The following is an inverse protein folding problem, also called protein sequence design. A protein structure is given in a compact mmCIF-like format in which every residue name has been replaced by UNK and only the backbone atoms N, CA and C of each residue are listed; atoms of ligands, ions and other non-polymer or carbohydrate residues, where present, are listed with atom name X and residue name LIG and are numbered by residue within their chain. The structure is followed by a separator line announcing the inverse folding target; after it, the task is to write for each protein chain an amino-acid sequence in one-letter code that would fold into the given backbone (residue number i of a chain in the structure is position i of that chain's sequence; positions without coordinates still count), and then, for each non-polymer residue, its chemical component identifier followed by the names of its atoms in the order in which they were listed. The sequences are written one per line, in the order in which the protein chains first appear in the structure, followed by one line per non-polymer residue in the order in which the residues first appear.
data_IF_440779326215
#
_entry.id   IF_440779326215
#
_cell.length_a   1.000
_cell.length_b   1.000
_cell.length_c   1.000
_cell.angle_alpha   90.00
_cell.angle_beta   90.00
_cell.angle_gamma   90.00
#
_symmetry.space_group_name_H-M   'P 1'
#
loop_
_entity.id
_entity.type
_entity.pdbx_description
1 polymer ?
#
# COMPACT_ATOMS: atom_id res chain seq x y z
N UNK A 1 7.65 27.05 6.66
CA UNK A 1 6.58 26.21 5.76
C UNK A 1 6.24 24.66 5.83
N UNK A 2 4.39 23.97 5.44
CA UNK A 2 4.80 22.88 5.20
C UNK A 2 5.83 22.24 4.47
N UNK A 3 6.41 20.84 4.75
CA UNK A 3 7.30 19.81 3.65
C UNK A 3 5.60 19.40 3.12
N UNK A 4 5.89 19.08 1.77
CA UNK A 4 5.23 18.59 0.85
C UNK A 4 5.41 16.86 0.99
N UNK A 5 4.28 16.00 1.03
CA UNK A 5 4.44 14.91 1.47
C UNK A 5 4.10 14.00 -0.14
N UNK A 6 5.55 13.24 -0.29
CA UNK A 6 5.34 12.57 -1.49
C UNK A 6 5.53 10.90 -1.53
N UNK A 7 4.56 10.75 -1.98
CA UNK A 7 4.51 8.86 -1.81
C UNK A 7 5.49 8.48 -2.78
N UNK A 8 6.56 7.34 -2.51
CA UNK A 8 7.20 6.73 -3.79
C UNK A 8 6.88 5.44 -3.65
N UNK A 9 6.00 4.63 -4.69
CA UNK A 9 5.40 3.18 -4.93
C UNK A 9 6.50 2.97 -5.74
N UNK A 10 6.96 1.28 -5.33
CA UNK A 10 7.71 0.73 -6.09
C UNK A 10 7.48 -0.80 -5.63
N UNK A 11 8.26 -1.82 -6.28
CA UNK A 11 8.58 -3.47 -6.75
C UNK A 11 7.27 -3.67 -7.23
N UNK A 12 6.35 -4.61 -6.64
CA UNK A 12 5.16 -5.24 -7.58
C UNK A 12 5.42 -6.79 -7.70
N UNK A 13 4.72 -7.39 -8.25
CA UNK A 13 4.25 -8.74 -9.09
C UNK A 13 4.47 -8.55 -10.30
N UNK A 14 6.10 -8.24 -10.82
CA UNK A 14 6.66 -8.27 -12.29
C UNK A 14 7.70 -9.23 -12.09
N UNK A 15 8.81 -9.26 -13.15
CA UNK A 15 10.19 -9.70 -13.33
C UNK A 15 11.06 -7.98 -13.26
N UNK A 16 10.08 -6.93 -13.54
CA UNK A 16 10.98 -5.86 -12.94
C UNK A 16 11.14 -5.98 -11.77
N UNK A 17 10.70 -6.06 -10.91
CA UNK A 17 10.26 -6.17 -9.57
C UNK A 17 12.16 -5.24 -9.08
N UNK A 18 12.50 -6.34 -8.84
CA UNK A 18 14.36 -5.67 -8.04
C UNK A 18 14.87 -4.36 -9.10
N UNK A 19 14.38 -4.12 -10.63
CA UNK A 19 14.81 -2.72 -11.62
C UNK A 19 13.80 -1.40 -10.75
N UNK A 20 12.46 -1.55 -10.13
CA UNK A 20 11.54 -1.23 -9.57
C UNK A 20 12.25 -0.39 -8.27
N UNK A 21 12.69 -1.46 -7.34
CA UNK A 21 13.07 -1.05 -6.32
C UNK A 21 15.18 -0.59 -6.44
N UNK A 22 15.38 -0.43 -7.03
CA UNK A 22 17.18 -0.16 -7.36
C UNK A 22 16.59 1.57 -8.01
N UNK A 23 15.28 1.78 -8.80
CA UNK A 23 15.13 3.21 -8.81
C UNK A 23 14.43 3.62 -7.72
N UNK A 24 14.06 3.06 -7.29
CA UNK A 24 13.33 4.24 -6.11
C UNK A 24 14.17 4.73 -5.10
N UNK A 25 14.71 3.58 -4.73
CA UNK A 25 16.12 3.66 -3.95
C UNK A 25 17.10 4.72 -4.44
N UNK A 26 16.90 5.21 -5.64
CA UNK A 26 17.89 5.92 -6.35
C UNK A 26 17.28 7.58 -6.19
N UNK A 27 15.52 7.50 -6.38
CA UNK A 27 14.55 8.72 -5.96
C UNK A 27 14.74 8.79 -5.04
N UNK A 28 14.64 8.30 -3.47
CA UNK A 28 14.39 8.32 -2.03
C UNK A 28 15.86 8.69 -1.79
N UNK A 29 16.84 8.70 -2.37
CA UNK A 29 18.41 9.09 -2.27
C UNK A 29 18.26 10.73 -2.69
N UNK A 30 17.85 11.19 -3.63
CA UNK A 30 18.17 11.92 -4.45
C UNK A 30 17.15 12.91 -3.54
N UNK A 31 16.01 12.44 -2.91
CA UNK A 31 15.22 13.62 -3.27
C UNK A 31 15.77 14.87 -1.31
N UNK A 32 15.47 15.88 -1.59
CA UNK A 32 15.88 16.42 -0.75
C UNK A 32 14.61 16.92 0.86
N UNK A 33 14.99 16.22 1.47
CA UNK A 33 14.54 15.65 3.17
C UNK A 33 13.85 17.12 3.97
N UNK A 34 14.34 17.96 3.68
CA UNK A 34 14.05 19.31 3.97
C UNK A 34 12.78 20.28 3.35
N UNK A 35 13.04 19.97 2.27
CA UNK A 35 11.53 20.17 1.54
C UNK A 35 10.43 19.19 1.54
N UNK A 36 10.65 17.70 1.25
CA UNK A 36 9.74 16.80 1.66
C UNK A 36 9.78 16.54 2.52
N UNK A 37 8.74 15.56 2.89
CA UNK A 37 8.31 14.00 3.67
C UNK A 37 8.13 13.08 2.44
N UNK A 38 9.33 12.03 2.49
CA UNK A 38 8.75 11.47 1.49
C UNK A 38 8.57 9.75 2.44
N UNK A 39 7.42 9.11 1.60
CA UNK A 39 6.98 7.94 2.07
C UNK A 39 6.93 6.98 1.02
N UNK A 40 8.09 5.73 2.29
CA UNK A 40 7.97 4.75 1.08
C UNK A 40 6.42 3.89 0.83
N UNK A 41 6.02 2.88 -0.09
CA UNK A 41 5.47 2.50 0.11
C UNK A 41 5.72 1.59 -1.36
N UNK A 42 5.54 0.36 -0.89
CA UNK A 42 6.16 -0.96 -1.26
C UNK A 42 5.16 -2.24 -1.53
N UNK A 43 5.00 -2.85 -2.69
CA UNK A 43 4.75 -3.74 -3.41
C UNK A 43 5.67 -4.97 -3.16
N UNK A 44 5.31 -5.92 -2.43
CA UNK A 44 6.31 -7.28 -2.75
C UNK A 44 5.97 -8.30 -3.91
N UNK A 45 6.88 -9.31 -4.44
CA UNK A 45 6.59 -10.13 -5.39
C UNK A 45 5.50 -10.56 -5.61
N UNK A 46 4.58 -10.97 -4.30
CA UNK A 46 3.49 -11.79 -3.95
C UNK A 46 1.88 -10.90 -4.34
N UNK A 47 2.74 -9.52 -4.16
CA UNK A 47 1.56 -7.97 -4.72
C UNK A 47 0.98 -7.39 -3.14
N UNK A 48 1.69 -8.09 -2.38
CA UNK A 48 1.57 -7.57 -0.70
C UNK A 48 2.04 -5.72 -0.28
N UNK A 49 0.78 -4.97 -0.12
CA UNK A 49 1.32 -4.02 -0.44
C UNK A 49 1.68 -3.52 0.99
N UNK A 50 3.01 -2.98 1.03
CA UNK A 50 4.09 -2.28 2.58
C UNK A 50 4.09 -1.19 2.62
N UNK A 51 4.20 -1.00 4.16
CA UNK A 51 4.40 0.62 4.34
C UNK A 51 5.55 0.96 5.66
N UNK A 52 5.77 2.47 5.97
CA UNK A 52 6.45 1.97 6.86
C UNK A 52 7.94 1.51 7.20
N UNK A 53 8.38 1.16 8.19
CA UNK A 53 9.44 0.23 8.20
C UNK A 53 9.75 -0.83 7.09
N UNK A 54 8.57 -1.43 6.84
CA UNK A 54 8.87 -2.64 5.92
C UNK A 54 8.79 -2.29 4.90
N UNK A 55 8.43 -0.91 4.11
CA UNK A 55 8.71 -0.67 3.00
C UNK A 55 10.26 -0.14 2.76
N UNK A 56 10.52 0.69 3.91
CA UNK A 56 12.25 0.76 3.97
C UNK A 56 13.25 -0.49 3.74
N UNK A 57 12.65 -1.65 4.71
CA UNK A 57 13.57 -3.07 4.64
C UNK A 57 13.21 -3.56 3.03
N UNK A 58 12.22 -3.55 1.98
CA UNK A 58 11.81 -3.71 0.78
C UNK A 58 13.17 -3.06 0.01
N UNK A 59 12.70 -1.51 0.38
CA UNK A 59 13.99 -0.77 -0.55
C UNK A 59 15.34 -0.95 -0.14
N UNK A 60 16.02 -1.52 1.21
CA UNK A 60 17.34 -1.59 1.09
C UNK A 60 17.54 -3.41 0.87
N UNK A 61 16.76 -4.34 0.49
CA UNK A 61 16.70 -5.05 0.04
C UNK A 61 16.93 -6.21 1.33
N UNK A 62 16.43 -5.67 2.62
CA UNK A 62 16.90 -6.27 3.78
C UNK A 62 14.87 -7.09 4.23
N UNK A 63 14.41 -7.27 3.35
CA UNK A 63 12.49 -7.35 3.58
C UNK A 63 12.47 -9.11 3.48
N UNK A 64 12.63 -9.31 4.79
CA UNK A 64 12.20 -11.06 4.97
C UNK A 64 10.62 -11.09 5.00
N UNK A 65 10.69 -12.03 3.99
CA UNK A 65 9.08 -12.43 3.94
C UNK A 65 8.37 -12.93 5.38
N UNK A 66 7.98 -12.24 6.27
CA UNK A 66 6.96 -13.52 7.37
C UNK A 66 5.94 -13.74 6.73
N UNK A 67 6.06 -15.29 7.13
CA UNK A 67 4.58 -15.87 6.16
C UNK A 67 3.31 -15.06 6.44
N UNK A 68 2.61 -15.39 5.21
CA UNK A 68 1.31 -14.64 5.00
C UNK A 68 0.91 -14.70 6.63
N UNK A 69 0.28 -13.59 7.56
CA UNK A 69 -0.46 -13.61 8.41
C UNK A 69 -1.60 -13.33 7.60
N UNK A 70 -2.35 -14.57 7.61
CA UNK A 70 -3.95 -14.76 7.02
C UNK A 70 -4.97 -13.67 7.92
N UNK A 71 -4.93 -12.37 7.96
CA UNK A 71 -5.78 -11.51 8.55
C UNK A 71 -6.54 -12.03 8.64
N UNK A 72 -7.70 -12.67 9.13
CA UNK A 72 -9.06 -12.99 8.83
C UNK A 72 -9.66 -11.80 9.78
N UNK A 73 -10.55 -11.02 8.81
CA UNK A 73 -11.47 -10.31 9.83
C UNK A 73 -12.12 -11.03 11.21
N UNK A 74 -11.90 -10.34 12.12
CA UNK A 74 -12.12 -10.61 13.15
C UNK A 74 -11.35 -11.89 13.98
N UNK A 75 -10.13 -11.87 13.77
CA UNK A 75 -8.86 -13.10 13.62
C UNK A 75 -9.21 -12.53 16.04
N UNK A 76 -9.29 -13.55 16.91
CA UNK A 76 -9.50 -12.57 18.04
C UNK A 76 -7.66 -12.77 18.48
N UNK A 77 -6.79 -13.50 17.95
CA UNK A 77 -5.18 -12.81 17.95
C UNK A 77 -4.63 -11.95 17.90
N UNK A 78 -5.47 -11.00 16.80
CA UNK A 78 -5.09 -9.66 16.08
C UNK A 78 -5.84 -8.51 16.18
N UNK A 79 -7.27 -8.79 16.46
CA UNK A 79 -7.88 -7.86 16.94
C UNK A 79 -8.22 -7.72 18.27
N UNK A 80 -8.09 -6.65 19.15
CA UNK A 80 -8.71 -6.83 20.51
C UNK A 80 -10.11 -6.84 20.98
N UNK A 81 -10.99 -5.88 19.98
CA UNK A 81 -12.42 -6.36 20.43
C UNK A 81 -12.91 -8.33 19.84
N UNK A 82 -12.20 -8.48 18.82
CA UNK A 82 -12.89 -10.15 18.53
C UNK A 82 -11.69 -11.16 19.64
N UNK A 83 -10.87 -10.95 20.45
CA UNK A 83 -10.20 -11.47 21.34
C UNK A 83 -11.35 -11.46 22.60
N UNK A 84 -12.24 -10.47 23.16
CA UNK A 84 -13.07 -10.59 23.99
C UNK A 84 -14.40 -11.43 23.78
N UNK A 85 -14.71 -11.48 22.36
CA UNK A 85 -15.89 -12.04 21.49
C UNK A 85 -15.95 -13.45 21.88
N UNK A 86 -14.76 -14.00 21.56
CA UNK A 86 -14.20 -15.10 21.63
C UNK A 86 -14.26 -15.51 23.15
N UNK A 87 -13.85 -15.51 24.24
CA UNK A 87 -14.05 -15.05 25.38
C UNK A 87 -15.59 -15.50 25.89
N UNK A 88 -16.84 -15.18 25.39
CA UNK A 88 -17.77 -15.16 25.45
C UNK A 88 -18.15 -13.36 26.09
N UNK A 89 -17.61 -12.32 26.06
CA UNK A 89 -17.22 -11.20 26.88
C UNK A 89 -18.21 -10.44 25.62
N UNK A 90 -18.64 -9.77 26.10
CA UNK A 90 -19.54 -8.02 25.71
C UNK A 90 -18.66 -7.61 25.15
N UNK A 91 -18.70 -7.03 24.33
CA UNK A 91 -17.86 -5.80 23.69
C UNK A 91 -18.59 -4.61 22.98
N UNK A 92 -18.15 -3.18 23.65
CA UNK A 92 -19.08 -2.06 22.90
C UNK A 92 -17.88 -1.74 21.85
N UNK A 93 -18.37 -1.57 21.01
CA UNK A 93 -17.33 -1.16 20.07
C UNK A 93 -17.74 0.30 19.79
N UNK A 94 -17.27 1.63 20.31
CA UNK A 94 -17.70 2.83 20.04
C UNK A 94 -17.86 3.02 18.47
N UNK A 95 -18.48 3.72 18.12
CA UNK A 95 -18.94 4.01 16.57
C UNK A 95 -18.26 5.04 16.22
N UNK A 96 -17.40 4.66 14.97
CA UNK A 96 -15.90 5.55 14.41
C UNK A 96 -16.56 6.88 14.37
N UNK A 97 -16.06 7.51 14.79
CA UNK A 97 -16.14 9.92 14.50
C UNK A 97 -15.91 9.41 13.47
N UNK A 98 -17.17 9.91 12.42
CA UNK A 98 -17.02 10.54 10.67
C UNK A 98 -16.07 11.41 10.74
N UNK A 99 -14.52 11.27 10.37
CA UNK A 99 -13.92 12.36 9.84
C UNK A 99 -14.39 13.25 8.57
N UNK A 100 -15.65 13.47 8.51
CA UNK A 100 -15.65 14.68 7.36
C UNK A 100 -14.55 15.57 6.72
N UNK A 101 -13.81 14.47 6.04
CA UNK A 101 -12.73 15.25 5.45
C UNK A 101 -11.83 14.31 5.14
N UNK A 102 -11.90 14.14 3.06
CA UNK A 102 -11.27 13.81 2.64
C UNK A 102 -11.39 11.78 2.38
N UNK A 103 -12.34 12.17 0.89
CA UNK A 103 -12.25 10.99 0.41
C UNK A 103 -11.02 10.64 0.07
N UNK A 104 -10.30 9.69 0.53
CA UNK A 104 -9.02 8.53 -0.22
C UNK A 104 -10.01 7.43 -0.58
N UNK A 105 -10.73 7.79 -1.72
CA UNK A 105 -10.89 6.67 -2.66
C UNK A 105 -9.97 5.43 -2.94
N UNK A 106 -10.10 4.13 -2.57
CA UNK A 106 -9.24 3.33 -2.78
C UNK A 106 -8.85 3.18 -4.75
N UNK A 107 -7.83 3.22 -4.87
CA UNK A 107 -7.49 2.85 -6.31
C UNK A 107 -8.11 1.79 -7.43
N UNK A 108 -9.34 2.53 -8.20
CA UNK A 108 -10.42 1.39 -8.96
C UNK A 108 -9.47 1.03 -9.94
N UNK A 109 -9.10 -0.09 -9.67
CA UNK A 109 -8.28 -1.04 -11.26
C UNK A 109 -9.26 -0.31 -12.08
N UNK A 110 -9.41 0.50 -13.09
CA UNK A 110 -10.09 0.14 -14.34
C UNK A 110 -8.86 -0.36 -15.73
N UNK A 111 -7.99 -1.39 -15.60
CA UNK A 111 -7.64 -2.41 -16.10
C UNK A 111 -8.97 -3.42 -17.40
N UNK A 112 -9.61 -2.66 -17.82
CA UNK A 112 -10.06 -3.19 -19.03
C UNK A 112 -10.83 -2.65 -19.82
N UNK A 113 -11.05 -1.63 -20.29
CA UNK A 113 -11.86 -1.00 -20.80
C UNK A 113 -11.20 0.02 -22.10
N UNK A 114 -10.15 0.33 -21.94
CA UNK A 114 -9.45 1.24 -23.22
C UNK A 114 -9.18 0.47 -24.03
N UNK A 115 -9.62 -0.91 -24.20
CA UNK A 115 -8.37 -2.02 -25.21
C UNK A 115 -9.50 -2.42 -26.63
N UNK A 116 -10.75 -1.63 -26.14
CA UNK A 116 -11.60 -1.68 -27.38
C UNK A 116 -12.54 -0.68 -28.49
N UNK A 117 -11.61 0.67 -28.00
CA UNK A 117 -11.54 1.91 -28.63
C UNK A 117 -10.65 2.44 -29.94
N UNK A 118 -10.05 1.66 -30.01
CA UNK A 118 -9.01 1.84 -31.03
C UNK A 118 -8.71 1.01 -32.49
N UNK A 119 -10.06 0.37 -32.96
CA UNK A 119 -9.81 -0.72 -34.04
C UNK A 119 -11.40 0.07 -34.69
N UNK A 120 -11.97 1.35 -34.78
CA UNK A 120 -12.48 1.73 -35.96
C UNK A 120 -12.53 3.29 -36.21
N UNK A 121 -11.27 3.30 -36.28
CA UNK A 121 -11.35 5.13 -36.96
C UNK A 121 -9.80 4.73 -37.86
N UNK A 122 -10.28 3.63 -39.02
CA UNK A 122 -9.03 3.55 -40.32
C UNK A 122 -10.24 3.59 -41.75
N UNK A 123 -11.20 4.25 -41.57
CA UNK A 123 -11.68 4.33 -43.03
C UNK A 123 -11.41 5.56 -43.47
N UNK A 124 -10.71 6.48 -44.38
CA UNK A 124 -11.26 6.95 -45.63
C UNK A 124 -9.53 7.39 -46.24
#
# INVERSE_FOLDING_TARGET
MKKLRVGILFGGRSGEHEVSLLSAASVFNAMDKNKYEVVPIGITKQGHWVTAADAERLLKGEFSHHPERHLRAGDPETTPGAAVLANGQAVVVPPEPHQQGGSLTAFQTESSQALARRASDRAI
#
